data_IF_363063921654
#
_entry.id   IF_363063921654
#
_cell.length_a   1.000
_cell.length_b   1.000
_cell.length_c   1.000
_cell.angle_alpha   90.00
_cell.angle_beta   90.00
_cell.angle_gamma   90.00
#
_symmetry.space_group_name_H-M   'P 1'
#
loop_
_entity.id
_entity.type
_entity.pdbx_description
1 polymer ?
#
# COMPACT_ATOMS: atom_id res chain seq x y z
N UNK A 1 -7.84 4.99 0.81
CA UNK A 1 -8.00 5.56 1.50
C UNK A 1 -8.64 4.54 2.83
N UNK A 2 -7.70 4.18 4.05
CA UNK A 2 -8.03 3.15 5.06
C UNK A 2 -9.18 4.69 6.21
N UNK A 3 -9.92 3.47 6.53
CA UNK A 3 -10.37 4.59 7.85
C UNK A 3 -11.23 3.44 8.63
N UNK A 4 -11.22 4.04 10.41
CA UNK A 4 -11.59 2.96 11.04
C UNK A 4 -13.23 2.76 11.00
N UNK A 5 -13.84 1.33 11.50
CA UNK A 5 -14.72 1.07 11.16
C UNK A 5 -16.12 2.10 12.28
N UNK A 6 -15.29 2.80 13.41
CA UNK A 6 -16.07 3.41 14.48
C UNK A 6 -15.87 4.94 13.76
N UNK A 7 -15.84 4.99 12.51
CA UNK A 7 -15.79 6.51 11.89
C UNK A 7 -16.60 6.56 10.63
N UNK A 8 -17.79 7.14 11.39
CA UNK A 8 -19.12 7.19 10.55
C UNK A 8 -19.90 7.73 9.45
N UNK A 9 -18.65 9.15 9.76
CA UNK A 9 -18.98 9.98 8.41
C UNK A 9 -18.26 9.67 7.13
N UNK A 10 -19.00 10.42 6.46
CA UNK A 10 -19.25 10.10 4.81
C UNK A 10 -18.52 10.99 3.95
N UNK A 11 -18.61 11.99 4.46
CA UNK A 11 -17.82 13.34 3.99
C UNK A 11 -16.20 13.43 3.59
N UNK A 12 -15.72 12.83 2.78
CA UNK A 12 -14.58 13.07 1.98
C UNK A 12 -14.40 14.34 1.47
N UNK A 13 -15.02 15.43 1.40
CA UNK A 13 -14.42 16.13 0.58
C UNK A 13 -13.50 16.95 0.94
N UNK A 14 -13.11 17.17 2.34
CA UNK A 14 -11.66 17.81 2.92
C UNK A 14 -10.43 17.24 2.46
N UNK A 15 -10.83 15.78 2.02
CA UNK A 15 -9.67 15.36 1.74
C UNK A 15 -9.46 15.06 0.04
N UNK A 16 -10.12 14.95 -0.82
CA UNK A 16 -10.36 15.51 -2.42
C UNK A 16 -11.69 16.01 -2.40
N UNK A 17 -11.41 17.35 -2.92
CA UNK A 17 -12.44 18.26 -3.00
C UNK A 17 -14.14 18.48 -4.05
N UNK A 18 -12.65 17.24 -5.23
CA UNK A 18 -13.55 17.18 -6.55
C UNK A 18 -14.21 15.74 -6.35
N UNK A 19 -13.64 14.91 -5.73
CA UNK A 19 -14.18 13.63 -5.38
C UNK A 19 -15.57 13.48 -5.02
N UNK A 20 -16.36 12.98 -6.57
CA UNK A 20 -17.16 12.03 -6.47
C UNK A 20 -17.58 10.76 -6.45
N UNK A 21 -19.35 10.03 -6.28
CA UNK A 21 -19.10 8.43 -5.98
C UNK A 21 -18.18 7.93 -4.88
N UNK A 22 -18.37 8.23 -3.88
CA UNK A 22 -17.07 6.96 -3.01
C UNK A 22 -18.05 6.12 -2.31
N UNK A 23 -16.87 4.68 -2.49
CA UNK A 23 -17.49 3.52 -2.45
C UNK A 23 -16.67 3.12 -0.83
N UNK A 24 -17.13 2.59 0.27
CA UNK A 24 -16.86 2.01 1.19
C UNK A 24 -16.32 0.16 1.20
N UNK A 25 -15.77 0.13 1.10
CA UNK A 25 -15.93 -1.80 1.54
C UNK A 25 -15.36 -2.03 2.68
N UNK A 26 -15.73 -2.93 3.65
CA UNK A 26 -14.91 -3.73 4.59
C UNK A 26 -13.73 -4.28 4.50
N UNK A 27 -12.75 -3.81 4.82
CA UNK A 27 -11.62 -4.28 4.80
C UNK A 27 -11.24 -5.91 6.02
N UNK A 28 -11.22 -6.24 7.30
CA UNK A 28 -10.95 -6.69 7.92
C UNK A 28 -11.79 -6.27 9.16
N UNK A 29 -12.00 -6.62 10.67
CA UNK A 29 -12.78 -6.14 11.40
C UNK A 29 -12.82 -5.26 12.16
N UNK A 30 -11.57 -3.88 11.93
CA UNK A 30 -11.17 -2.40 12.32
C UNK A 30 -11.03 -1.70 11.62
N UNK A 31 -11.28 -1.75 10.07
CA UNK A 31 -11.15 -0.72 9.06
C UNK A 31 -11.97 -1.13 7.68
N UNK A 32 -12.38 -0.13 7.07
CA UNK A 32 -13.08 0.16 5.95
C UNK A 32 -11.80 0.63 4.74
N UNK A 33 -12.01 0.34 3.70
CA UNK A 33 -11.14 0.90 2.73
C UNK A 33 -12.75 1.82 1.70
N UNK A 34 -11.94 2.98 1.81
CA UNK A 34 -12.95 3.99 1.38
C UNK A 34 -11.95 4.26 -0.70
N UNK A 35 -12.84 4.31 -1.07
CA UNK A 35 -12.37 4.46 -2.60
C UNK A 35 -13.33 5.42 -3.77
N UNK A 36 -12.71 5.28 -4.85
CA UNK A 36 -13.58 6.20 -6.26
C UNK A 36 -12.97 5.68 -6.95
N UNK A 37 -14.55 5.39 -7.95
CA UNK A 37 -13.94 5.38 -9.74
C UNK A 37 -14.64 6.25 -10.41
N UNK A 38 -14.34 6.09 -11.51
CA UNK A 38 -14.71 6.69 -12.71
C UNK A 38 -16.23 6.71 -12.94
N UNK A 39 -17.21 7.35 -12.88
CA UNK A 39 -18.41 6.63 -13.77
C UNK A 39 -18.57 5.71 -14.49
N UNK A 40 -19.34 4.61 -14.42
CA UNK A 40 -19.53 3.32 -15.30
C UNK A 40 -19.01 2.21 -14.56
N UNK A 41 -18.12 2.30 -13.53
CA UNK A 41 -17.84 1.04 -12.70
C UNK A 41 -18.42 0.02 -11.61
N UNK A 42 -19.83 -0.10 -12.06
CA UNK A 42 -20.79 0.00 -10.70
C UNK A 42 -20.48 -1.66 -10.34
N UNK A 43 -19.37 -2.36 -11.20
CA UNK A 43 -19.03 -4.20 -10.34
C UNK A 43 -17.56 -3.89 -10.26
N UNK A 44 -16.72 -2.95 -10.48
CA UNK A 44 -15.30 -3.23 -10.27
C UNK A 44 -14.63 -2.75 -8.44
N UNK A 45 -13.84 -3.67 -8.36
CA UNK A 45 -13.15 -3.30 -7.38
C UNK A 45 -12.06 -3.25 -6.91
N UNK A 46 -11.48 -2.31 -5.91
CA UNK A 46 -10.25 -1.44 -5.74
C UNK A 46 -9.24 -2.54 -5.53
N UNK A 47 -8.06 -2.51 -6.62
CA UNK A 47 -6.59 -3.09 -6.33
C UNK A 47 -6.34 -2.87 -5.51
N UNK A 48 -6.04 -2.25 -4.02
CA UNK A 48 -5.93 -2.15 -3.26
C UNK A 48 -6.49 -2.77 -1.80
N UNK A 49 -7.70 -2.88 -2.26
CA UNK A 49 -9.00 -3.69 -1.37
C UNK A 49 -8.27 -4.89 -1.64
N UNK A 50 -7.91 -5.28 -3.27
CA UNK A 50 -6.96 -6.96 -3.07
C UNK A 50 -6.05 -7.28 -2.63
N UNK A 51 -5.18 -6.19 -2.84
CA UNK A 51 -3.89 -5.90 -2.29
C UNK A 51 -3.92 -6.14 -0.80
N UNK A 52 -4.55 -5.13 -0.03
CA UNK A 52 -4.53 -5.56 1.26
C UNK A 52 -5.32 -6.61 2.23
N UNK A 53 -6.44 -7.46 1.60
CA UNK A 53 -6.91 -8.18 1.56
C UNK A 53 -5.45 -9.98 1.49
N UNK A 54 -5.38 -9.76 0.73
CA UNK A 54 -4.26 -10.79 0.44
C UNK A 54 -3.08 -10.24 1.60
N UNK A 55 -2.41 -9.24 1.68
CA UNK A 55 -1.46 -9.02 2.55
C UNK A 55 -1.77 -9.72 3.75
N UNK A 56 -2.75 -9.08 4.36
CA UNK A 56 -3.60 -9.32 5.22
C UNK A 56 -3.69 -11.21 5.88
N UNK A 57 -3.92 -11.91 4.55
CA UNK A 57 -4.27 -13.41 4.49
C UNK A 57 -3.04 -13.78 4.34
N UNK A 58 -1.67 -13.05 4.38
CA UNK A 58 -0.23 -13.76 4.48
C UNK A 58 0.12 -14.40 5.93
N UNK A 59 -1.08 -13.67 6.93
CA UNK A 59 -0.91 -13.84 8.50
C UNK A 59 0.55 -13.07 8.72
N UNK A 60 0.72 -11.78 8.44
CA UNK A 60 1.93 -11.66 8.87
C UNK A 60 2.25 -11.56 10.36
N UNK A 61 3.51 -11.80 10.27
CA UNK A 61 4.46 -11.51 11.74
C UNK A 61 5.41 -10.33 12.04
N UNK A 62 5.09 -9.91 13.30
CA UNK A 62 5.76 -8.60 13.60
C UNK A 62 5.59 -7.34 12.47
N UNK A 63 6.52 -6.39 12.43
CA UNK A 63 6.72 -5.38 11.66
C UNK A 63 6.95 -5.37 10.02
N UNK A 64 6.49 -5.26 9.39
CA UNK A 64 7.03 -5.31 8.21
C UNK A 64 6.45 -4.50 7.28
N UNK A 65 7.11 -4.01 5.28
CA UNK A 65 6.43 -3.03 4.80
C UNK A 65 5.65 -3.57 3.77
N UNK A 66 4.59 -3.84 2.89
CA UNK A 66 4.48 -4.44 1.79
C UNK A 66 4.18 -3.05 0.77
N UNK A 67 4.94 -3.23 -0.78
CA UNK A 67 5.10 -2.62 -1.34
C UNK A 67 4.56 -3.11 -2.78
N UNK A 68 3.90 -2.33 -3.13
CA UNK A 68 3.60 -3.33 -4.76
C UNK A 68 3.80 -1.83 -5.95
N UNK A 69 4.24 -2.10 -7.00
CA UNK A 69 4.63 -0.97 -7.61
C UNK A 69 4.60 -1.50 -9.46
N UNK A 70 3.87 -0.77 -10.09
CA UNK A 70 3.85 -1.08 -11.49
C UNK A 70 2.57 0.53 -11.73
N UNK A 71 3.44 0.22 -13.52
CA UNK A 71 3.31 1.36 -13.82
C UNK A 71 4.03 2.98 -13.18
N UNK A 72 3.13 4.15 -12.78
CA UNK A 72 3.22 4.81 -11.83
C UNK A 72 2.53 4.97 -10.98
N UNK A 73 2.12 3.92 -10.28
CA UNK A 73 0.99 3.13 -9.24
C UNK A 73 1.94 2.92 -7.89
N UNK A 74 2.20 3.64 -7.28
CA UNK A 74 2.87 2.97 -6.16
C UNK A 74 1.96 2.82 -4.61
N UNK A 75 1.51 1.53 -4.52
CA UNK A 75 0.92 1.04 -3.10
C UNK A 75 2.05 0.83 -2.14
N UNK A 76 1.62 0.93 -0.64
CA UNK A 76 2.62 1.00 0.20
C UNK A 76 1.58 0.62 1.15
N UNK A 77 2.03 -0.79 2.38
CA UNK A 77 1.06 -0.90 3.16
C UNK A 77 2.10 -1.37 4.60
N UNK A 78 2.17 -0.57 5.70
CA UNK A 78 3.13 -0.90 6.77
C UNK A 78 2.34 -2.18 7.61
N UNK A 79 2.48 -3.24 8.35
CA UNK A 79 2.01 -4.04 9.17
C UNK A 79 2.53 -4.15 10.14
N UNK A 80 1.93 -4.04 11.43
CA UNK A 80 2.48 -4.78 12.68
C UNK A 80 1.79 -5.87 12.89
N UNK A 81 2.09 -7.10 13.25
CA UNK A 81 1.17 -8.40 12.80
C UNK A 81 0.02 -8.27 11.85
N UNK A 82 -1.35 -8.65 12.43
CA UNK A 82 -2.33 -8.39 11.59
C UNK A 82 -2.94 -7.12 11.69
N UNK A 83 -2.82 -6.22 11.77
CA UNK A 83 -2.83 -4.97 12.52
C UNK A 83 -2.23 -3.94 10.80
N UNK A 84 -3.11 -3.01 10.08
CA UNK A 84 -2.43 -2.24 9.39
C UNK A 84 -1.98 -0.55 10.27
N UNK A 85 -0.83 0.03 10.04
CA UNK A 85 -0.21 0.61 10.63
C UNK A 85 -0.18 2.00 9.75
N UNK A 86 0.39 2.10 8.59
CA UNK A 86 0.25 2.63 7.87
C UNK A 86 -0.70 2.12 6.19
N UNK A 87 -1.31 3.03 5.36
CA UNK A 87 -1.49 2.71 4.28
C UNK A 87 -1.75 3.88 3.38
N UNK A 88 -1.00 4.06 2.08
CA UNK A 88 -1.38 5.26 0.79
C UNK A 88 -0.62 4.38 -0.45
N UNK A 89 -1.29 5.14 -1.20
CA UNK A 89 -1.06 4.84 -2.43
C UNK A 89 -0.63 6.35 -3.49
N UNK A 90 -0.18 6.18 -4.27
CA UNK A 90 1.22 7.84 -4.44
C UNK A 90 0.77 7.24 -5.88
N UNK A 91 1.18 8.47 -6.60
CA UNK A 91 1.98 8.21 -8.27
C UNK A 91 3.26 8.77 -8.17
N UNK A 92 3.83 7.88 -8.61
CA UNK A 92 5.81 8.23 -8.53
C UNK A 92 5.73 7.91 -9.98
N UNK A 93 6.62 8.52 -10.69
CA UNK A 93 7.00 8.08 -12.08
C UNK A 93 8.57 8.05 -12.08
N UNK A 94 9.59 8.34 -11.28
CA UNK A 94 11.05 7.80 -11.27
C UNK A 94 10.84 6.97 -10.06
N UNK A 95 11.88 6.02 -9.93
CA UNK A 95 12.79 5.44 -9.43
C UNK A 95 13.07 6.21 -7.75
N UNK A 96 13.57 7.35 -7.76
CA UNK A 96 13.46 8.49 -6.45
C UNK A 96 12.25 8.67 -6.10
N UNK A 97 11.17 8.95 -6.72
CA UNK A 97 10.17 9.02 -5.71
C UNK A 97 9.26 8.09 -5.51
N UNK A 98 9.67 7.02 -5.54
CA UNK A 98 9.51 5.43 -5.17
C UNK A 98 10.03 5.60 -3.71
N UNK A 99 11.59 5.32 -4.22
CA UNK A 99 12.49 5.26 -3.01
C UNK A 99 12.01 6.64 -1.94
N UNK A 100 11.62 7.58 -1.61
CA UNK A 100 11.17 8.54 -1.16
C UNK A 100 10.19 8.46 -0.68
N UNK A 101 8.83 7.85 -1.06
CA UNK A 101 7.86 7.17 -0.18
C UNK A 101 8.13 6.33 0.21
N UNK A 102 8.60 5.16 0.45
CA UNK A 102 9.34 3.92 1.21
C UNK A 102 10.10 4.55 2.21
N UNK A 103 10.90 5.73 2.09
CA UNK A 103 11.94 6.15 3.30
C UNK A 103 10.79 7.14 4.58
N UNK A 104 10.29 7.47 3.33
CA UNK A 104 9.16 8.59 4.39
C UNK A 104 8.44 8.02 5.01
N UNK A 105 7.73 6.51 4.80
CA UNK A 105 6.89 5.61 5.52
C UNK A 105 7.77 5.26 6.75
N UNK A 106 9.00 4.50 6.31
CA UNK A 106 9.52 4.42 7.91
C UNK A 106 10.05 5.48 8.60
N UNK A 107 10.09 6.85 7.92
CA UNK A 107 10.18 7.89 9.48
C UNK A 107 8.49 8.35 10.29
N UNK A 108 7.48 8.27 9.24
CA UNK A 108 6.50 8.57 9.71
C UNK A 108 5.85 7.83 10.87
N UNK A 109 6.56 6.33 10.65
CA UNK A 109 6.27 5.31 11.80
C UNK A 109 7.26 4.92 12.63
N UNK A 110 8.30 6.01 12.62
CA UNK A 110 9.78 5.69 13.82
C UNK A 110 10.26 3.92 13.94
N UNK A 111 10.31 3.56 12.44
CA UNK A 111 10.89 2.44 12.18
C UNK A 111 11.91 2.08 11.34
N UNK A 112 12.66 1.47 12.01
CA UNK A 112 14.13 1.05 11.29
C UNK A 112 13.94 0.46 10.36
N UNK A 113 14.48 1.02 8.93
CA UNK A 113 14.80 0.69 7.88
C UNK A 113 15.93 -0.39 8.05
N UNK A 114 16.45 -0.48 8.60
CA UNK A 114 17.68 -1.44 8.81
C UNK A 114 16.95 -3.18 9.71
N UNK A 115 15.70 -2.79 10.52
CA UNK A 115 15.08 -4.01 10.68
C UNK A 115 13.61 -4.18 10.46
N UNK A 116 13.39 -3.27 9.91
CA UNK A 116 11.47 -4.18 9.53
C UNK A 116 11.95 -4.43 7.57
N UNK A 117 11.72 -5.88 7.76
CA UNK A 117 11.49 -6.14 6.32
C UNK A 117 11.05 -5.06 5.46
N UNK A 118 11.41 -4.73 3.42
CA UNK A 118 10.16 -4.68 3.32
C UNK A 118 10.24 -5.39 1.95
N UNK A 119 8.91 -6.29 1.52
CA UNK A 119 8.43 -7.03 0.49
C UNK A 119 7.93 -6.42 -0.86
N UNK A 120 8.89 -6.46 -2.00
CA UNK A 120 8.48 -5.93 -2.94
C UNK A 120 7.68 -6.51 -3.95
N UNK A 121 6.66 -6.23 -4.61
CA UNK A 121 5.53 -6.55 -5.73
C UNK A 121 6.13 -5.51 -6.74
N UNK A 122 6.34 -5.92 -8.14
CA UNK A 122 6.52 -4.79 -8.66
C UNK A 122 7.20 -5.60 -10.48
N UNK A 123 7.44 -3.95 -11.05
CA UNK A 123 8.37 -3.82 -12.14
C UNK A 123 9.84 -4.18 -10.91
N UNK A 124 10.97 -4.37 -12.15
CA UNK A 124 12.52 -4.32 -11.38
C UNK A 124 12.48 -3.40 -10.19
N UNK A 125 12.99 -3.83 -9.18
CA UNK A 125 13.19 -2.92 -7.94
C UNK A 125 14.86 -2.52 -8.33
N UNK A 126 15.68 -2.54 -9.20
CA UNK A 126 16.88 -2.56 -9.20
C UNK A 126 17.12 -0.79 -8.80
N UNK A 127 16.65 0.00 -9.52
CA UNK A 127 17.29 1.67 -9.30
C UNK A 127 16.59 1.58 -8.06
N UNK A 128 15.25 1.50 -7.75
CA UNK A 128 14.82 2.16 -6.62
C UNK A 128 15.37 1.34 -5.23
N UNK A 129 16.02 0.19 -5.39
CA UNK A 129 16.98 -0.47 -4.21
C UNK A 129 17.98 0.36 -4.59
N UNK A 130 19.10 1.16 -5.56
CA UNK A 130 20.17 1.73 -5.41
C UNK A 130 19.74 2.69 -4.43
N UNK A 131 18.60 3.65 -4.89
CA UNK A 131 18.46 4.78 -4.16
C UNK A 131 18.34 4.46 -2.69
N UNK A 132 17.47 3.49 -1.83
CA UNK A 132 16.81 2.95 -0.76
C UNK A 132 18.30 2.26 -0.02
N UNK A 133 19.13 1.87 -1.25
CA UNK A 133 20.11 0.98 0.15
C UNK A 133 21.13 2.32 0.79
N UNK A 134 21.29 3.46 0.53
CA UNK A 134 22.24 3.99 1.08
C UNK A 134 21.00 4.41 2.71
N UNK A 135 20.06 4.00 2.60
CA UNK A 135 19.09 3.75 3.93
C UNK A 135 18.81 2.48 4.69
N UNK A 136 18.69 1.75 3.64
CA UNK A 136 17.51 0.41 4.06
C UNK A 136 18.47 -1.16 3.71
N UNK A 137 18.93 -1.82 4.57
CA UNK A 137 19.79 -3.30 4.34
C UNK A 137 19.04 -4.44 4.17
N UNK A 138 17.85 -4.39 4.65
CA UNK A 138 16.56 -5.78 4.44
C UNK A 138 15.85 -5.27 3.43
N UNK A 139 15.70 -6.09 2.31
CA UNK A 139 14.80 -6.13 1.43
C UNK A 139 14.68 -7.43 0.50
N UNK A 140 13.01 -7.75 0.38
CA UNK A 140 12.50 -8.94 -0.15
C UNK A 140 11.46 -8.66 -1.50
N UNK A 141 12.18 -9.39 -2.74
CA UNK A 141 11.53 -9.32 -3.66
C UNK A 141 10.57 -10.34 -4.29
N UNK A 142 9.38 -9.72 -4.97
CA UNK A 142 8.73 -11.14 -5.54
C UNK A 142 8.30 -10.50 -7.07
N UNK A 143 7.75 -11.32 -7.68
CA UNK A 143 7.41 -10.62 -9.43
C UNK A 143 5.65 -10.86 -9.18
N UNK A 144 5.13 -9.88 -10.20
CA UNK A 144 3.69 -9.86 -9.79
C UNK A 144 3.07 -10.99 -10.67
N UNK A 145 3.71 -11.50 -11.54
CA UNK A 145 3.57 -12.65 -12.84
C UNK A 145 3.47 -14.02 -11.56
N UNK A 146 4.18 -14.41 -11.06
CA UNK A 146 4.39 -15.29 -10.04
C UNK A 146 3.16 -15.10 -8.32
N UNK A 147 2.18 -14.20 -8.98
CA UNK A 147 1.06 -13.38 -7.83
C UNK A 147 -0.13 -13.36 -8.65
N UNK A 148 -0.36 -13.42 -10.09
CA UNK A 148 -1.56 -13.57 -11.28
C UNK A 148 -1.76 -14.76 -10.89
N UNK A 149 -0.64 -15.43 -11.87
CA UNK A 149 -0.46 -17.06 -11.75
C UNK A 149 0.03 -18.07 -11.12
N UNK A 150 -0.16 -18.42 -9.51
CA UNK A 150 -0.12 -19.55 -9.20
C UNK A 150 -0.18 -21.10 -9.63
N UNK A 151 0.97 -21.64 -9.92
CA UNK A 151 0.74 -22.76 -10.86
C UNK A 151 -0.09 -24.01 -9.52
#
# INVERSE_FOLDING_TARGET
MLVPKSWTESNWRPLDPQGTQWFRSPLDATYHLVYRFSDGADASQSLSLFNLRRWLQSDPKGRLIRVQYWGNRLEIAALDGTKIKFHSVQHATEPEDVAYHILLCFDQLDWSGTSVPLFWEGVDATAVRHWTRHFITHWHERSLDGILHPH
#
